data_IF_329896861083
#
_entry.id   IF_329896861083
#
_cell.length_a   1.000
_cell.length_b   1.000
_cell.length_c   1.000
_cell.angle_alpha   90.00
_cell.angle_beta   90.00
_cell.angle_gamma   90.00
#
_symmetry.space_group_name_H-M   'P 1'
#
loop_
_entity.id
_entity.type
_entity.pdbx_description
1 polymer ?
#
# COMPACT_ATOMS: atom_id res chain seq x y z
N UNK A 1 -14.02 16.07 1.21
CA UNK A 1 -13.56 15.04 2.44
C UNK A 1 -12.70 14.25 1.82
N UNK A 2 -11.31 14.12 1.51
CA UNK A 2 -10.59 13.14 1.13
C UNK A 2 -10.83 12.01 1.30
N UNK A 3 -11.63 10.80 0.43
CA UNK A 3 -10.71 8.97 1.05
C UNK A 3 -9.69 8.95 0.75
N UNK A 4 -8.87 8.67 2.33
CA UNK A 4 -7.87 8.37 2.22
C UNK A 4 -7.80 6.55 2.17
N UNK A 5 -7.03 6.41 1.26
CA UNK A 5 -6.71 5.04 0.82
C UNK A 5 -5.87 4.57 2.05
N UNK A 6 -6.35 3.48 2.78
CA UNK A 6 -5.83 2.76 3.92
C UNK A 6 -5.66 1.20 3.58
N UNK A 7 -4.30 1.18 2.76
CA UNK A 7 -3.57 0.19 2.70
C UNK A 7 -3.09 -0.50 3.54
N UNK A 8 -2.96 -1.78 3.68
CA UNK A 8 -3.04 -2.60 4.83
C UNK A 8 -3.12 -4.35 4.33
N UNK A 9 -2.02 -4.96 4.84
CA UNK A 9 -1.88 -6.31 4.84
C UNK A 9 -2.58 -7.30 5.54
N UNK A 10 -3.27 -8.21 5.37
CA UNK A 10 -3.52 -9.55 6.47
C UNK A 10 -1.99 -10.35 6.10
N UNK A 11 -1.75 -10.72 7.10
CA UNK A 11 -0.63 -11.80 7.12
C UNK A 11 -1.19 -12.85 8.24
N UNK A 12 -0.02 -13.85 8.46
CA UNK A 12 -0.12 -15.00 9.22
C UNK A 12 1.75 -14.70 9.90
N UNK A 13 1.41 -14.85 11.32
CA UNK A 13 2.74 -15.04 12.00
C UNK A 13 3.00 -16.18 12.42
N UNK A 14 3.95 -17.01 12.83
CA UNK A 14 3.62 -18.18 13.66
C UNK A 14 3.48 -18.01 15.25
N UNK A 15 3.02 -18.83 15.98
CA UNK A 15 2.95 -18.36 17.21
C UNK A 15 4.67 -18.25 17.99
N UNK A 16 5.56 -19.25 17.73
CA UNK A 16 6.84 -18.77 17.80
C UNK A 16 7.29 -17.29 17.58
N UNK A 17 6.88 -16.58 16.07
CA UNK A 17 7.41 -15.41 15.65
C UNK A 17 6.59 -14.56 16.67
N UNK A 18 5.13 -14.37 17.10
CA UNK A 18 4.48 -13.93 18.00
C UNK A 18 4.99 -13.80 19.28
N UNK A 19 5.25 -14.73 20.10
CA UNK A 19 5.83 -15.59 21.18
C UNK A 19 7.52 -14.33 21.31
N UNK A 20 7.97 -13.96 20.51
CA UNK A 20 8.98 -13.49 20.22
C UNK A 20 9.21 -11.75 20.22
N UNK A 21 8.39 -11.42 19.33
CA UNK A 21 7.68 -10.38 18.69
C UNK A 21 6.46 -9.60 20.23
N UNK A 22 6.27 -10.21 21.19
CA UNK A 22 5.78 -10.26 22.16
C UNK A 22 6.79 -9.70 23.38
N UNK A 23 7.79 -10.63 23.76
CA UNK A 23 8.67 -10.87 24.20
C UNK A 23 9.52 -9.11 24.39
N UNK A 24 9.95 -8.74 22.85
CA UNK A 24 10.36 -7.73 22.66
C UNK A 24 9.77 -6.42 22.79
N UNK A 25 8.45 -6.37 22.38
CA UNK A 25 8.01 -5.15 22.78
C UNK A 25 7.34 -4.83 23.92
N UNK A 26 7.19 -6.44 25.01
CA UNK A 26 7.26 -6.03 26.52
C UNK A 26 8.39 -5.25 26.77
N UNK A 27 9.47 -5.58 26.61
CA UNK A 27 10.60 -5.01 26.88
C UNK A 27 10.95 -4.10 26.60
N UNK A 28 10.55 -3.21 25.26
CA UNK A 28 10.76 -1.93 24.82
C UNK A 28 10.34 -0.70 25.71
N UNK A 29 11.28 0.15 26.35
CA UNK A 29 10.53 1.20 27.14
C UNK A 29 9.69 2.13 26.71
N UNK A 30 10.00 2.59 25.05
CA UNK A 30 8.90 3.45 24.43
C UNK A 30 7.73 2.77 23.66
N UNK A 31 7.64 1.60 23.88
CA UNK A 31 6.93 0.73 22.59
C UNK A 31 5.68 -0.24 23.57
N UNK A 32 5.84 -0.69 24.85
CA UNK A 32 5.59 -1.52 25.62
C UNK A 32 3.57 -0.79 25.81
N UNK A 33 3.64 0.17 25.50
CA UNK A 33 2.19 1.12 25.46
C UNK A 33 1.43 0.12 24.62
N UNK A 34 2.19 -0.77 23.14
CA UNK A 34 1.09 -0.77 22.06
C UNK A 34 0.68 -2.35 22.61
N UNK A 35 1.02 -3.06 23.56
CA UNK A 35 0.70 -4.23 23.84
C UNK A 35 -0.59 -4.26 24.74
N UNK A 36 -0.71 -2.97 25.75
CA UNK A 36 -1.72 -3.13 26.63
C UNK A 36 -2.79 -1.82 26.30
N UNK A 37 -2.50 -1.01 24.96
CA UNK A 37 -3.29 -0.16 24.25
C UNK A 37 -2.64 -0.25 22.84
N UNK A 38 -3.61 -0.43 21.90
CA UNK A 38 -3.66 0.07 20.10
C UNK A 38 -3.86 -1.17 19.83
N UNK A 39 -2.97 -1.30 18.77
CA UNK A 39 -2.49 -2.17 17.57
C UNK A 39 -2.51 -3.89 18.02
N UNK A 40 -1.96 -4.05 18.63
CA UNK A 40 -2.04 -5.54 19.42
C UNK A 40 -2.81 -5.92 20.61
N UNK A 41 -2.96 -4.75 21.24
CA UNK A 41 -4.03 -5.06 21.77
C UNK A 41 -4.69 -6.48 22.06
N UNK A 42 -5.47 -6.21 20.97
CA UNK A 42 -6.75 -7.72 20.68
C UNK A 42 -6.18 -8.45 20.19
N UNK A 43 -5.12 -8.43 19.72
CA UNK A 43 -4.44 -10.00 18.98
C UNK A 43 -3.75 -10.69 20.15
N UNK A 44 -3.47 -10.13 21.22
CA UNK A 44 -2.54 -10.54 22.41
C UNK A 44 -3.40 -11.19 23.31
N UNK A 45 -4.70 -10.75 23.57
CA UNK A 45 -5.61 -11.08 24.52
C UNK A 45 -6.26 -12.67 24.53
N UNK A 46 -6.00 -13.13 23.27
CA UNK A 46 -6.02 -14.79 23.04
C UNK A 46 -4.96 -15.47 22.95
N UNK A 47 -3.54 -14.60 22.96
CA UNK A 47 -2.35 -15.83 22.93
C UNK A 47 -1.93 -16.78 23.96
N UNK A 48 -3.10 -16.20 25.00
CA UNK A 48 -3.02 -17.44 26.14
C UNK A 48 -3.62 -18.39 25.65
N UNK A 49 -4.11 -18.74 24.85
CA UNK A 49 -4.52 -20.24 23.67
C UNK A 49 -3.47 -20.97 22.60
N UNK A 50 -2.57 -20.59 22.72
CA UNK A 50 -1.53 -21.13 21.44
C UNK A 50 -2.06 -21.08 19.90
N UNK A 51 -2.85 -20.74 19.79
CA UNK A 51 -3.53 -19.99 18.60
C UNK A 51 -2.96 -18.98 17.36
N UNK A 52 -2.54 -19.29 15.90
CA UNK A 52 -2.03 -18.82 15.43
C UNK A 52 -2.28 -16.90 15.23
N UNK A 53 -1.39 -16.58 14.94
CA UNK A 53 -2.08 -14.31 14.82
C UNK A 53 -2.26 -14.35 13.76
N UNK A 54 -3.39 -13.74 13.04
CA UNK A 54 -4.20 -13.08 12.20
C UNK A 54 -3.58 -11.91 12.35
N UNK A 55 -2.61 -11.08 11.38
CA UNK A 55 -2.72 -9.71 11.83
C UNK A 55 -2.67 -8.94 10.55
N UNK A 56 -3.69 -7.83 10.90
CA UNK A 56 -3.70 -6.53 9.82
C UNK A 56 -2.66 -5.51 10.08
N UNK A 57 -1.67 -5.69 8.85
CA UNK A 57 -0.19 -4.74 9.08
C UNK A 57 -0.53 -3.89 8.66
N UNK A 58 -0.83 -2.48 9.08
CA UNK A 58 -0.56 -1.16 8.68
C UNK A 58 1.20 -0.93 8.51
N UNK A 59 1.90 -0.11 7.47
CA UNK A 59 2.63 0.51 7.33
C UNK A 59 3.19 0.78 8.91
N UNK A 60 2.46 1.61 9.80
CA UNK A 60 2.67 2.14 10.66
C UNK A 60 3.20 0.82 11.59
N UNK A 61 2.41 -0.35 11.87
CA UNK A 61 2.52 -1.49 12.61
C UNK A 61 3.76 -1.88 12.39
N UNK A 62 3.92 -2.05 11.01
CA UNK A 62 5.62 -2.89 10.47
C UNK A 62 6.29 -1.94 11.29
N UNK A 63 6.19 -0.50 11.09
CA UNK A 63 7.30 0.08 11.38
C UNK A 63 7.77 -0.15 13.00
N UNK A 64 6.86 -0.08 13.73
CA UNK A 64 6.56 -0.49 14.99
C UNK A 64 7.53 -1.84 15.48
N UNK A 65 6.93 -2.92 14.75
CA UNK A 65 7.67 -4.03 15.01
C UNK A 65 9.10 -4.45 14.63
N UNK A 66 9.42 -3.80 13.56
CA UNK A 66 10.69 -3.64 12.93
C UNK A 66 11.66 -2.48 14.02
N UNK A 67 11.12 -1.50 14.41
CA UNK A 67 11.81 -0.70 15.46
C UNK A 67 12.41 -1.39 16.57
N UNK A 68 11.27 -2.17 17.16
CA UNK A 68 11.34 -3.07 18.55
C UNK A 68 12.29 -3.94 18.81
N UNK A 69 12.16 -4.65 17.31
CA UNK A 69 12.88 -5.73 17.30
C UNK A 69 14.54 -5.41 17.57
N UNK A 70 14.59 -4.32 16.20
CA UNK A 70 16.12 -3.76 15.87
C UNK A 70 16.90 -2.66 17.05
N UNK A 71 16.01 -2.68 17.42
CA UNK A 71 16.47 -1.60 19.01
C UNK A 71 17.01 -2.21 20.06
N UNK A 72 16.52 -3.59 20.08
CA UNK A 72 17.19 -4.64 21.03
C UNK A 72 17.49 -5.74 20.81
N UNK A 73 19.05 -5.79 21.77
CA UNK A 73 19.20 -6.75 21.60
C UNK A 73 19.79 -7.96 22.60
N UNK A 74 19.12 -8.89 23.29
CA UNK A 74 19.47 -9.45 24.35
C UNK A 74 20.65 -10.31 24.81
N UNK A 75 21.44 -10.40 23.53
CA UNK A 75 22.41 -11.45 23.84
C UNK A 75 22.14 -12.74 23.77
N UNK A 76 20.67 -13.23 23.03
CA UNK A 76 20.08 -14.48 23.32
C UNK A 76 20.71 -15.24 22.12
N UNK A 77 21.69 -15.86 22.09
CA UNK A 77 21.97 -16.98 21.20
C UNK A 77 20.84 -17.48 20.54
N UNK A 78 20.01 -17.99 20.83
CA UNK A 78 18.88 -18.85 20.29
C UNK A 78 17.54 -18.01 19.52
N UNK A 79 17.62 -16.86 19.90
CA UNK A 79 16.58 -15.48 19.39
C UNK A 79 17.41 -15.05 17.93
N UNK A 80 19.21 -15.16 17.75
CA UNK A 80 19.37 -14.08 16.94
C UNK A 80 19.04 -14.44 15.21
N UNK A 81 18.96 -15.89 15.09
CA UNK A 81 18.48 -16.25 13.61
C UNK A 81 16.79 -15.90 13.65
N UNK A 82 15.63 -16.13 14.41
CA UNK A 82 14.64 -16.06 14.67
C UNK A 82 14.39 -14.89 14.53
N UNK A 83 15.09 -13.69 15.21
CA UNK A 83 14.85 -12.36 15.03
C UNK A 83 15.00 -11.68 13.66
N UNK A 84 15.88 -12.25 12.89
CA UNK A 84 16.55 -11.55 11.61
C UNK A 84 15.20 -12.08 10.82
N UNK A 85 15.26 -13.00 10.73
CA UNK A 85 14.07 -13.80 10.08
C UNK A 85 12.69 -13.00 10.06
N UNK A 86 12.41 -12.81 11.27
CA UNK A 86 10.78 -12.15 11.24
C UNK A 86 10.92 -10.52 11.10
N UNK A 87 12.96 -9.72 11.38
CA UNK A 87 12.65 -8.58 10.57
C UNK A 87 12.73 -8.55 8.97
N UNK A 88 13.27 -9.32 8.48
CA UNK A 88 13.30 -9.64 7.21
C UNK A 88 12.16 -9.62 6.59
N UNK A 89 10.68 -10.40 7.11
CA UNK A 89 9.85 -10.41 6.95
C UNK A 89 8.74 -9.26 6.85
N UNK A 90 8.93 -8.64 7.97
CA UNK A 90 8.34 -7.38 8.13
C UNK A 90 9.03 -5.99 7.00
N UNK A 91 10.24 -6.00 6.59
CA UNK A 91 10.35 -5.34 5.70
C UNK A 91 9.84 -5.94 4.45
N UNK A 92 9.85 -7.06 3.75
CA UNK A 92 8.69 -7.67 2.75
C UNK A 92 7.82 -7.57 2.96
N UNK A 93 7.08 -7.43 3.85
CA UNK A 93 5.50 -6.70 3.76
C UNK A 93 5.43 -5.22 3.64
N UNK A 94 6.31 -4.54 4.02
CA UNK A 94 6.18 -3.14 4.80
C UNK A 94 6.77 -2.45 3.11
N UNK A 95 7.66 -3.57 2.24
CA UNK A 95 7.51 -2.65 0.66
C UNK A 95 6.74 -3.09 -0.13
N UNK A 96 5.28 -4.17 -0.01
CA UNK A 96 4.24 -4.78 -0.81
C UNK A 96 3.41 -3.48 -0.04
N UNK A 97 3.16 -3.11 0.86
CA UNK A 97 2.45 -1.72 1.12
C UNK A 97 3.00 -0.52 0.61
N UNK A 98 4.35 -0.11 0.55
CA UNK A 98 4.75 0.87 -0.04
C UNK A 98 4.52 0.65 -2.12
N UNK A 99 4.79 -0.42 -2.45
CA UNK A 99 4.61 -0.87 -3.72
C UNK A 99 3.42 -0.60 -3.82
N UNK A 100 2.42 -0.84 -3.22
CA UNK A 100 0.76 -0.39 -3.08
C UNK A 100 0.35 0.98 -3.26
N UNK A 101 1.12 1.74 -2.59
CA UNK A 101 0.83 2.98 -1.95
C UNK A 101 1.43 3.92 -3.12
N UNK A 102 2.61 3.20 -3.90
CA UNK A 102 3.04 3.78 -4.90
C UNK A 102 1.99 4.06 -6.32
N UNK A 103 1.57 2.61 -6.41
CA UNK A 103 0.94 2.91 -7.44
C UNK A 103 -0.39 3.24 -7.67
N UNK A 104 -1.25 3.63 -6.14
CA UNK A 104 -1.98 4.33 -6.29
C UNK A 104 -2.07 5.74 -6.49
N UNK A 105 -0.38 6.39 -6.26
CA UNK A 105 -0.18 7.62 -6.22
C UNK A 105 0.05 8.28 -7.93
N UNK A 106 0.64 6.80 -8.52
CA UNK A 106 0.34 6.80 -9.97
C UNK A 106 -0.68 6.94 -10.54
N UNK A 107 -1.90 6.17 -10.13
CA UNK A 107 -2.93 6.48 -10.69
C UNK A 107 -3.80 7.71 -9.96
N UNK A 108 -3.07 8.21 -9.51
CA UNK A 108 -3.73 9.61 -8.84
C UNK A 108 -3.22 11.20 -10.03
N UNK A 109 -2.05 10.81 -10.18
CA UNK A 109 -0.81 11.42 -10.79
C UNK A 109 -1.92 11.56 -12.68
N UNK A 110 -2.06 10.09 -12.68
CA UNK A 110 -2.57 10.09 -13.61
C UNK A 110 -4.25 10.93 -13.96
N UNK A 111 -4.87 10.59 -13.01
CA UNK A 111 -6.15 10.86 -13.11
C UNK A 111 -6.47 12.06 -13.57
N UNK A 112 -5.62 13.16 -12.40
CA UNK A 112 -4.84 14.74 -12.56
C UNK A 112 -4.59 15.35 -13.83
N UNK A 113 -3.90 14.15 -14.59
CA UNK A 113 -3.18 14.74 -16.05
C UNK A 113 -4.53 14.75 -16.63
N UNK A 114 -5.26 14.01 -16.81
CA UNK A 114 -7.01 13.96 -17.64
C UNK A 114 -8.08 14.60 -17.15
N UNK A 115 -7.43 15.08 -16.22
CA UNK A 115 -8.54 16.74 -15.54
C UNK A 115 -7.70 18.12 -16.43
N UNK A 116 -6.80 17.96 -16.39
CA UNK A 116 -5.64 19.03 -17.14
C UNK A 116 -5.82 19.26 -18.55
N UNK A 117 -6.04 17.72 -19.02
CA UNK A 117 -6.94 17.90 -20.31
C UNK A 117 -8.48 18.21 -20.63
N UNK A 118 -9.34 18.25 -19.74
CA UNK A 118 -10.40 18.67 -19.69
C UNK A 118 -11.33 17.06 -19.93
N UNK A 119 -10.57 16.06 -20.14
CA UNK A 119 -11.31 14.89 -20.46
C UNK A 119 -12.34 14.32 -19.10
N UNK A 120 -11.70 14.62 -18.11
CA UNK A 120 -12.66 14.62 -16.91
C UNK A 120 -13.18 16.34 -16.23
N UNK A 121 -13.97 16.51 -15.45
CA UNK A 121 -13.90 17.95 -14.91
C UNK A 121 -12.88 17.83 -13.94
N UNK A 122 -13.07 19.65 -13.79
CA UNK A 122 -11.83 19.89 -12.68
C UNK A 122 -12.21 19.62 -11.54
N UNK A 123 -13.22 20.28 -10.94
CA UNK A 123 -13.77 20.19 -9.60
C UNK A 123 -13.87 18.42 -9.12
N UNK A 124 -13.88 17.43 -10.07
CA UNK A 124 -13.77 15.91 -10.49
C UNK A 124 -12.87 15.63 -9.03
N UNK A 125 -13.05 14.56 -8.14
CA UNK A 125 -12.18 14.46 -6.98
C UNK A 125 -11.55 12.37 -7.55
N UNK A 126 -10.35 12.43 -7.08
CA UNK A 126 -10.04 11.31 -7.07
C UNK A 126 -10.41 10.04 -6.58
N UNK A 127 -10.53 8.53 -7.25
CA UNK A 127 -11.25 7.42 -6.54
C UNK A 127 -10.73 6.43 -8.04
N UNK A 128 -10.02 5.20 -7.59
CA UNK A 128 -10.07 4.34 -7.90
C UNK A 128 -11.21 4.05 -9.28
N UNK A 129 -12.23 4.01 -8.69
CA UNK A 129 -13.44 3.60 -9.33
C UNK A 129 -13.88 4.53 -10.28
N UNK A 130 -13.67 5.71 -10.17
CA UNK A 130 -13.62 6.62 -11.28
C UNK A 130 -12.33 6.36 -12.33
N UNK A 131 -11.10 6.69 -11.87
CA UNK A 131 -10.18 6.37 -12.63
C UNK A 131 -10.38 5.45 -13.39
N UNK A 132 -10.51 4.23 -13.47
CA UNK A 132 -10.70 3.06 -13.93
C UNK A 132 -11.48 3.42 -14.91
N UNK A 133 -13.28 3.85 -14.57
CA UNK A 133 -14.03 4.10 -15.28
C UNK A 133 -13.66 5.14 -16.43
N UNK A 134 -13.08 6.48 -15.83
CA UNK A 134 -12.40 7.60 -16.96
C UNK A 134 -11.55 7.10 -17.63
N UNK A 135 -10.58 6.08 -17.88
CA UNK A 135 -9.50 5.20 -18.19
C UNK A 135 -10.34 4.67 -19.59
N UNK A 136 -11.26 3.82 -19.44
CA UNK A 136 -11.77 3.56 -20.68
C UNK A 136 -12.35 4.01 -21.06
N UNK A 137 -12.49 5.40 -21.28
CA UNK A 137 -13.89 6.81 -22.06
C UNK A 137 -11.84 7.15 -22.53
N UNK A 138 -10.84 7.29 -22.12
CA UNK A 138 -9.51 8.19 -22.70
C UNK A 138 -9.30 7.27 -23.94
N UNK A 139 -9.44 6.08 -23.41
CA UNK A 139 -9.12 4.92 -24.59
C UNK A 139 -9.85 5.19 -26.07
N UNK A 140 -10.88 4.96 -25.90
CA UNK A 140 -12.46 5.52 -26.84
C UNK A 140 -12.38 7.08 -27.42
N UNK A 141 -12.14 8.18 -26.55
CA UNK A 141 -11.76 9.22 -26.78
C UNK A 141 -10.74 10.03 -27.85
N UNK A 142 -9.61 8.61 -27.42
CA UNK A 142 -8.11 8.89 -28.31
C UNK A 142 -8.09 8.02 -29.52
N UNK A 143 -9.00 6.97 -29.15
CA UNK A 143 -9.32 6.21 -30.98
C UNK A 143 -10.49 7.00 -31.42
N UNK A 144 -11.29 7.69 -31.46
CA UNK A 144 -12.23 8.86 -32.27
C UNK A 144 -11.31 10.50 -32.55
N UNK A 145 -10.23 10.66 -32.25
CA UNK A 145 -9.60 11.61 -31.90
C UNK A 145 -8.40 10.55 -33.07
N UNK A 146 -8.18 9.31 -32.86
CA UNK A 146 -7.37 9.25 -34.24
C UNK A 146 -8.40 8.75 -35.51
N UNK A 147 -9.27 8.79 -35.14
CA UNK A 147 -10.56 8.45 -36.19
C UNK A 147 -10.55 10.02 -37.24
N UNK A 148 -10.95 10.95 -36.13
CA UNK A 148 -11.17 12.18 -36.75
C UNK A 148 -9.75 12.96 -37.24
N UNK A 149 -8.36 12.17 -36.92
CA UNK A 149 -7.73 13.47 -38.02
C UNK A 149 -7.65 13.02 -39.21
N UNK A 150 -8.16 14.11 -40.19
CA UNK A 150 -8.06 13.87 -41.49
C UNK A 150 -6.76 12.61 -41.60
N UNK A 151 -6.74 11.85 -42.17
CA UNK A 151 -5.53 11.14 -43.04
C UNK A 151 -4.45 12.37 -43.58
N UNK A 152 -3.31 11.81 -43.42
CA UNK A 152 -2.45 13.18 -44.77
C UNK A 152 -2.60 12.82 -46.02
N UNK A 153 -3.28 11.59 -46.56
CA UNK A 153 -3.63 11.71 -47.84
C UNK A 153 -5.23 12.65 -48.06
N UNK A 154 -6.01 12.55 -46.63
CA UNK A 154 -7.23 13.63 -46.93
C UNK A 154 -6.66 14.99 -47.21
N UNK A 155 -5.48 15.39 -45.81
CA UNK A 155 -5.13 16.33 -45.59
C UNK A 155 -4.80 17.41 -47.23
N UNK A 156 -3.78 16.54 -47.79
CA UNK A 156 -3.06 16.84 -49.32
C UNK A 156 -4.32 16.75 -50.05
N UNK A 157 -5.58 16.24 -50.77
CA UNK A 157 -6.23 15.95 -51.38
C UNK A 157 -6.92 17.37 -51.09
N UNK A 158 -7.20 18.14 -49.85
CA UNK A 158 -8.17 19.05 -49.48
C UNK A 158 -6.90 20.46 -49.77
N UNK A 159 -5.58 20.05 -49.43
CA UNK A 159 -4.68 21.68 -49.97
C UNK A 159 -4.38 21.28 -51.49
N UNK A 160 -4.61 20.55 -52.28
CA UNK A 160 -4.57 20.73 -54.00
C UNK A 160 -6.13 20.40 -54.38
N UNK A 161 -6.57 20.53 -53.67
CA UNK A 161 -8.06 20.55 -54.35
C UNK A 161 -8.96 20.06 -55.63
N UNK A 162 -8.54 18.37 -54.37
CA UNK A 162 -9.34 16.75 -55.62
C UNK A 162 -10.00 16.80 -54.65
#
# INVERSE_FOLDING_TARGET
>A
MELIYDVSLEVYISTEEAALLYRYISLHPDYKKHITIGHFAYNYKDFVNEEPLYLRLTKKVLNICAAVLEDQDFNIVEDIVPKKDLIDKFYEWSKIICDEEDLIEDYRTQYDYLKYHQIVKEDDYFSLAKYFRTKFHEIEYLRLQVESEPSIASKIKRYFGF
#
